data_IF_293989446308
#
_entry.id   IF_293989446308
#
_cell.length_a   1.000
_cell.length_b   1.000
_cell.length_c   1.000
_cell.angle_alpha   90.00
_cell.angle_beta   90.00
_cell.angle_gamma   90.00
#
_symmetry.space_group_name_H-M   'P 1'
#
loop_
_entity.id
_entity.type
_entity.pdbx_description
1 polymer ?
#
# COMPACT_ATOMS: atom_id res chain seq x y z
N UNK A 1 22.04 -44.00 32.39
CA UNK A 1 20.77 -42.52 31.99
C UNK A 1 21.10 -42.36 30.67
N UNK A 2 20.61 -42.36 29.58
CA UNK A 2 20.96 -42.19 28.24
C UNK A 2 20.06 -40.73 28.14
N UNK A 3 20.85 -39.24 27.87
CA UNK A 3 20.17 -38.06 27.66
C UNK A 3 19.72 -38.36 26.31
N UNK A 4 18.38 -38.71 25.41
CA UNK A 4 17.82 -38.37 24.74
C UNK A 4 18.23 -36.70 24.16
N UNK A 5 19.26 -36.62 23.04
CA UNK A 5 19.61 -35.47 22.65
C UNK A 5 18.34 -35.20 21.73
N UNK A 6 17.64 -34.20 21.95
CA UNK A 6 16.08 -33.24 20.83
C UNK A 6 17.05 -32.63 19.97
N UNK A 7 17.12 -33.62 18.65
CA UNK A 7 17.31 -33.04 17.88
C UNK A 7 16.36 -31.96 17.35
N UNK A 8 17.10 -30.38 17.66
CA UNK A 8 16.38 -29.44 16.88
C UNK A 8 15.95 -29.43 15.81
N UNK A 9 14.93 -29.48 14.91
CA UNK A 9 14.75 -29.32 13.62
C UNK A 9 15.23 -27.98 13.36
N UNK A 10 15.99 -27.84 11.75
CA UNK A 10 16.19 -27.20 11.54
C UNK A 10 15.14 -25.93 11.30
N UNK A 11 15.50 -24.80 11.94
CA UNK A 11 14.76 -23.78 11.55
C UNK A 11 14.26 -23.30 9.67
N UNK A 12 13.74 -23.50 9.45
CA UNK A 12 13.50 -23.64 8.10
C UNK A 12 13.72 -21.87 7.95
N UNK A 13 14.68 -21.64 7.56
CA UNK A 13 15.12 -20.49 6.83
C UNK A 13 13.72 -19.92 6.44
N UNK A 14 13.06 -18.98 5.76
CA UNK A 14 12.02 -18.35 4.95
C UNK A 14 13.51 -17.89 4.09
N UNK A 15 12.64 -18.09 2.83
CA UNK A 15 13.58 -17.59 1.90
C UNK A 15 13.99 -15.41 1.59
N UNK A 16 15.09 -14.96 1.44
CA UNK A 16 14.77 -13.60 1.71
C UNK A 16 14.01 -13.16 1.13
N UNK A 17 12.88 -11.77 1.61
CA UNK A 17 12.35 -11.16 0.45
C UNK A 17 12.76 -11.14 -0.56
N UNK A 18 11.65 -11.15 -1.94
CA UNK A 18 11.68 -10.51 -3.48
C UNK A 18 11.95 -8.86 -3.00
N UNK A 19 13.11 -8.30 -4.16
CA UNK A 19 13.02 -7.24 -4.14
C UNK A 19 12.12 -6.40 -4.70
N UNK A 20 11.69 -5.19 -4.24
CA UNK A 20 10.10 -4.21 -4.28
C UNK A 20 9.69 -4.60 -5.60
N UNK A 21 10.49 -3.88 -6.77
CA UNK A 21 9.97 -3.71 -8.45
C UNK A 21 9.88 -5.09 -8.45
N UNK A 22 10.08 -6.25 -8.47
CA UNK A 22 9.44 -7.65 -8.94
C UNK A 22 8.34 -8.39 -8.60
N UNK A 23 7.81 -7.97 -7.43
CA UNK A 23 6.83 -8.46 -7.05
C UNK A 23 5.72 -8.59 -7.53
N UNK A 24 5.02 -9.88 -7.93
CA UNK A 24 3.52 -9.59 -8.19
C UNK A 24 2.33 -9.79 -7.43
N UNK A 25 1.42 -9.47 -7.80
CA UNK A 25 0.24 -9.08 -6.74
C UNK A 25 0.13 -10.27 -5.50
N UNK A 26 0.45 -11.65 -5.77
CA UNK A 26 0.30 -12.92 -4.76
C UNK A 26 1.62 -12.43 -3.63
N UNK A 27 2.45 -11.84 -4.30
CA UNK A 27 4.05 -11.79 -3.24
C UNK A 27 3.63 -10.46 -2.78
N UNK A 28 2.87 -9.72 -3.05
CA UNK A 28 2.80 -8.51 -1.85
C UNK A 28 2.02 -8.59 -1.08
N UNK A 29 0.57 -9.86 -1.35
CA UNK A 29 -0.20 -10.18 -0.17
C UNK A 29 0.72 -10.86 0.96
N UNK A 30 1.66 -11.81 0.46
CA UNK A 30 1.99 -13.17 1.18
C UNK A 30 3.15 -12.15 1.97
N UNK A 31 3.82 -10.97 1.84
CA UNK A 31 4.78 -10.22 2.42
C UNK A 31 4.06 -9.17 3.03
N UNK A 32 2.97 -8.68 2.67
CA UNK A 32 1.61 -8.52 3.99
C UNK A 32 1.82 -9.11 5.12
N UNK A 33 1.51 -10.17 4.98
CA UNK A 33 0.94 -11.06 5.89
C UNK A 33 1.98 -11.24 6.83
N UNK A 34 3.30 -11.66 6.10
CA UNK A 34 4.46 -12.13 6.82
C UNK A 34 5.06 -10.73 7.69
N UNK A 35 5.03 -9.15 6.87
CA UNK A 35 5.53 -8.31 7.98
C UNK A 35 4.41 -7.90 9.12
N UNK A 36 3.20 -7.86 8.71
CA UNK A 36 2.00 -8.70 9.86
C UNK A 36 2.63 -9.32 11.31
N UNK A 37 2.85 -10.77 10.63
CA UNK A 37 3.41 -11.69 11.25
C UNK A 37 4.58 -10.70 12.90
N UNK A 38 5.55 -10.44 11.87
CA UNK A 38 6.78 -10.05 12.19
C UNK A 38 6.38 -8.88 13.56
N UNK A 39 5.76 -7.85 13.27
CA UNK A 39 4.92 -6.96 13.74
C UNK A 39 3.89 -6.90 14.90
N UNK A 40 3.27 -8.36 14.58
CA UNK A 40 1.89 -8.63 15.29
C UNK A 40 1.07 -7.58 16.48
N UNK A 41 1.77 -7.27 17.24
CA UNK A 41 1.21 -6.56 18.40
C UNK A 41 1.29 -4.97 17.86
N UNK A 42 2.50 -4.38 17.38
CA UNK A 42 2.22 -3.19 16.43
C UNK A 42 1.16 -2.93 15.19
N UNK A 43 0.62 -3.83 14.56
CA UNK A 43 0.27 -4.62 13.76
C UNK A 43 -1.57 -4.28 13.93
N UNK A 44 -1.87 -4.94 14.68
CA UNK A 44 -2.93 -5.17 15.82
C UNK A 44 -3.44 -4.13 16.15
N UNK A 45 -2.45 -3.26 16.87
CA UNK A 45 -3.09 -1.88 17.29
C UNK A 45 -3.31 -0.84 16.39
N UNK A 46 -2.85 -1.12 15.13
CA UNK A 46 -3.61 -0.20 13.94
C UNK A 46 -5.03 -0.40 13.70
N UNK A 47 -5.70 -2.03 14.09
CA UNK A 47 -7.01 -2.13 13.76
C UNK A 47 -7.92 -1.86 15.00
N UNK A 48 -7.45 -1.34 16.30
CA UNK A 48 -8.08 -1.25 17.67
C UNK A 48 -9.01 0.17 17.16
N UNK A 49 -8.88 1.36 16.61
CA UNK A 49 -9.47 2.13 16.08
C UNK A 49 -10.69 2.17 14.93
N UNK A 50 -10.76 1.59 14.16
CA UNK A 50 -11.37 1.33 13.18
C UNK A 50 -12.53 0.31 13.63
N UNK A 51 -12.10 -0.72 14.89
CA UNK A 51 -12.65 -1.95 15.42
C UNK A 51 -13.75 -1.39 16.28
N UNK A 52 -12.73 -0.31 16.91
CA UNK A 52 -13.90 0.43 18.05
C UNK A 52 -15.35 0.81 17.84
N UNK A 53 -14.86 1.88 16.53
CA UNK A 53 -16.04 2.58 15.72
C UNK A 53 -16.76 1.65 14.93
N UNK A 54 -16.53 0.63 14.42
CA UNK A 54 -17.59 -0.64 14.20
C UNK A 54 -18.68 -0.86 14.68
N UNK A 55 -17.85 -1.30 16.09
CA UNK A 55 -19.16 -1.43 17.74
C UNK A 55 -19.44 -0.45 17.49
N UNK A 56 -19.08 0.75 17.96
CA UNK A 56 -19.97 1.90 18.06
C UNK A 56 -21.44 2.17 17.00
N UNK A 57 -20.74 1.80 15.85
CA UNK A 57 -21.66 1.86 14.77
C UNK A 57 -22.77 0.94 15.04
N UNK A 58 -22.79 0.27 15.52
CA UNK A 58 -23.94 -0.89 16.00
C UNK A 58 -24.74 -0.56 16.83
N UNK A 59 -24.32 0.17 17.65
CA UNK A 59 -25.07 1.03 19.18
C UNK A 59 -25.96 2.16 18.44
N UNK A 60 -25.80 2.62 17.32
CA UNK A 60 -26.31 3.82 17.06
C UNK A 60 -27.41 3.76 16.64
N UNK A 61 -27.74 3.36 15.90
CA UNK A 61 -28.76 3.01 14.77
C UNK A 61 -29.04 3.70 13.59
N UNK A 62 -30.16 4.12 12.77
CA UNK A 62 -30.21 5.67 12.18
C UNK A 62 -30.50 6.64 12.60
N UNK A 63 -29.89 7.51 13.60
CA UNK A 63 -30.02 8.96 14.75
C UNK A 63 -28.94 9.19 13.90
N UNK A 64 -29.06 10.81 14.17
CA UNK A 64 -27.83 12.01 13.97
C UNK A 64 -26.21 11.62 14.47
N UNK A 65 -26.53 10.85 14.95
CA UNK A 65 -25.14 10.26 15.88
C UNK A 65 -23.90 9.70 14.68
N UNK A 66 -25.21 9.11 13.76
CA UNK A 66 -24.72 7.97 12.46
C UNK A 66 -23.61 9.06 11.44
N UNK A 67 -23.43 10.32 11.52
CA UNK A 67 -22.83 11.48 10.85
C UNK A 67 -21.26 11.33 11.94
N UNK A 68 -21.26 11.33 13.69
CA UNK A 68 -20.25 11.65 14.13
C UNK A 68 -19.57 10.37 13.94
N UNK A 69 -20.35 9.01 13.93
CA UNK A 69 -19.81 7.66 13.82
C UNK A 69 -18.90 7.65 12.83
N UNK A 70 -19.27 8.03 11.59
CA UNK A 70 -18.75 8.13 10.32
C UNK A 70 -17.71 8.75 10.20
N UNK A 71 -17.75 10.43 10.57
CA UNK A 71 -16.35 10.73 10.58
C UNK A 71 -15.19 10.72 11.62
N UNK A 72 -16.07 9.65 12.96
CA UNK A 72 -14.96 9.05 13.94
C UNK A 72 -14.21 8.27 13.23
N UNK A 73 -14.94 7.19 12.84
CA UNK A 73 -14.19 5.79 11.82
C UNK A 73 -12.65 6.72 10.16
N UNK A 74 -13.83 7.85 9.52
CA UNK A 74 -12.52 8.22 9.08
C UNK A 74 -11.19 8.65 9.17
N UNK A 75 -10.98 9.11 10.77
CA UNK A 75 -10.43 9.96 11.22
C UNK A 75 -9.59 8.76 11.74
N UNK A 76 -10.24 7.85 12.52
CA UNK A 76 -9.20 6.83 13.45
C UNK A 76 -8.67 5.79 12.31
N UNK A 77 -9.70 5.31 11.29
CA UNK A 77 -9.04 4.96 10.16
C UNK A 77 -8.02 5.57 9.58
N UNK A 78 -7.64 6.73 9.31
CA UNK A 78 -6.76 7.21 8.44
C UNK A 78 -5.93 7.67 9.12
N UNK A 79 -5.75 7.76 10.78
CA UNK A 79 -4.89 7.85 11.61
C UNK A 79 -3.94 6.31 11.42
N UNK A 80 -4.91 5.39 11.87
CA UNK A 80 -4.47 4.17 11.63
C UNK A 80 -3.66 3.91 9.96
N UNK A 81 -3.86 4.31 9.31
CA UNK A 81 -2.97 4.07 7.80
C UNK A 81 -2.08 5.00 7.89
N UNK A 82 -1.67 6.11 8.49
CA UNK A 82 -0.62 6.58 8.56
C UNK A 82 0.20 6.23 9.75
N UNK A 83 0.05 5.64 10.71
CA UNK A 83 0.89 4.32 11.53
C UNK A 83 1.19 3.62 10.82
N UNK A 84 0.77 2.81 9.74
CA UNK A 84 0.79 1.74 9.38
C UNK A 84 2.29 2.57 8.24
N UNK A 85 1.89 3.54 7.29
CA UNK A 85 3.11 3.77 6.74
C UNK A 85 4.37 4.68 7.65
N UNK A 86 4.21 4.37 8.49
CA UNK A 86 5.28 4.94 9.79
C UNK A 86 5.94 3.54 10.12
N UNK A 87 5.20 2.73 10.49
CA UNK A 87 5.65 1.29 10.59
C UNK A 87 6.48 0.69 9.79
N UNK A 88 6.04 0.83 8.06
CA UNK A 88 6.38 0.56 6.71
C UNK A 88 7.84 1.30 6.69
N UNK A 89 8.18 2.46 6.53
CA UNK A 89 9.09 2.98 6.67
C UNK A 89 10.11 3.12 7.34
N UNK A 90 9.74 2.53 8.94
CA UNK A 90 10.71 2.73 9.87
C UNK A 90 10.98 3.89 10.34
N UNK A 91 10.76 5.30 9.77
CA UNK A 91 11.25 6.26 10.53
C UNK A 91 9.86 7.22 10.70
N UNK A 92 10.10 7.20 11.95
CA UNK A 92 8.97 8.21 12.51
C UNK A 92 8.88 9.71 12.16
N UNK A 93 7.85 10.31 10.93
CA UNK A 93 8.66 11.75 10.67
C UNK A 93 8.21 12.85 11.79
N UNK A 94 8.33 13.97 11.83
CA UNK A 94 8.29 15.28 12.59
C UNK A 94 6.24 15.39 12.54
N UNK A 95 6.41 15.66 13.62
CA UNK A 95 4.44 16.02 14.19
C UNK A 95 3.88 16.77 12.47
N UNK A 96 4.71 17.65 12.09
CA UNK A 96 3.88 18.53 11.26
C UNK A 96 3.72 17.66 10.06
N UNK A 97 4.68 16.70 9.68
CA UNK A 97 4.53 16.15 8.56
C UNK A 97 3.40 14.69 9.15
N UNK A 98 3.38 14.38 10.31
CA UNK A 98 2.24 13.67 10.16
C UNK A 98 1.03 14.15 10.33
N UNK A 99 0.62 15.20 10.60
CA UNK A 99 -0.62 16.28 10.40
C UNK A 99 -1.22 16.14 9.18
N UNK A 100 -0.02 16.44 8.38
CA UNK A 100 0.05 16.85 6.71
C UNK A 100 -1.03 15.25 6.42
N UNK A 101 -0.13 14.23 6.72
CA UNK A 101 0.18 13.04 6.34
C UNK A 101 -1.31 12.31 6.83
N UNK A 102 -2.37 12.77 7.97
CA UNK A 102 -3.41 12.33 8.34
C UNK A 102 -4.74 13.43 7.92
N UNK A 103 -4.27 14.67 7.78
CA UNK A 103 -4.94 15.64 6.53
C UNK A 103 -5.23 14.96 5.39
N UNK A 104 -3.95 14.64 4.64
CA UNK A 104 -4.41 13.58 3.04
C UNK A 104 -5.05 12.16 3.24
N UNK A 105 -4.76 11.68 4.11
CA UNK A 105 -5.96 10.09 4.92
C UNK A 105 -7.15 10.44 4.77
N UNK A 106 -7.63 11.36 5.81
CA UNK A 106 -8.81 11.98 5.83
C UNK A 106 -9.39 12.37 4.41
N UNK A 107 -8.93 13.62 3.55
CA UNK A 107 -9.20 13.78 2.29
C UNK A 107 -9.12 12.45 1.07
N UNK A 108 -8.39 11.18 1.22
CA UNK A 108 -8.34 10.04 0.37
C UNK A 108 -9.76 9.23 0.79
N UNK A 109 -9.91 10.16 1.94
CA UNK A 109 -11.13 8.18 2.27
C UNK A 109 -12.63 8.57 2.10
N UNK A 110 -12.82 10.48 1.95
CA UNK A 110 -13.93 10.86 1.39
C UNK A 110 -14.38 10.49 -0.65
N UNK A 111 -13.65 10.40 -1.22
CA UNK A 111 -13.43 9.51 -2.78
C UNK A 111 -14.04 8.08 -2.51
N UNK A 112 -13.39 7.65 -1.70
CA UNK A 112 -13.83 5.77 -1.12
C UNK A 112 -14.92 5.60 -1.33
N UNK A 113 -15.93 6.74 -0.55
CA UNK A 113 -17.17 6.69 -0.33
C UNK A 113 -17.67 6.22 -2.43
N UNK A 114 -16.65 7.45 -2.81
CA UNK A 114 -17.41 7.72 -4.44
C UNK A 114 -17.08 6.43 -5.30
N UNK A 115 -16.03 5.75 -4.69
CA UNK A 115 -15.34 4.51 -6.10
C UNK A 115 -14.24 4.83 -5.57
N UNK A 116 -14.24 3.22 -5.97
CA UNK A 116 -12.60 2.13 -5.67
C UNK A 116 -11.82 2.43 -6.51
N UNK A 117 -12.01 2.87 -7.48
CA UNK A 117 -10.83 3.21 -8.56
C UNK A 117 -9.85 4.24 -8.51
N UNK A 118 -10.69 5.66 -6.96
CA UNK A 118 -9.31 6.04 -6.69
C UNK A 118 -8.67 6.20 -5.61
N UNK A 119 -8.99 5.22 -5.20
CA UNK A 119 -7.89 4.41 -4.27
C UNK A 119 -6.87 4.21 -4.31
N UNK A 120 -6.58 3.80 -5.41
CA UNK A 120 -4.87 3.45 -5.98
C UNK A 120 -4.33 4.65 -6.47
N UNK A 121 -5.18 5.40 -6.88
CA UNK A 121 -3.69 6.86 -6.72
C UNK A 121 -3.91 8.08 -5.99
N UNK A 122 -5.06 8.04 -5.41
CA UNK A 122 -4.50 9.05 -3.81
C UNK A 122 -4.60 8.14 -2.75
N UNK A 123 -4.23 6.86 -2.99
CA UNK A 123 -3.98 6.07 -1.64
C UNK A 123 -2.49 6.24 -1.41
N UNK A 124 -2.28 6.45 -2.25
CA UNK A 124 -0.05 6.25 -2.11
C UNK A 124 0.18 7.86 -1.92
N UNK A 125 -0.39 8.87 -2.27
CA UNK A 125 0.03 9.80 -1.81
C UNK A 125 0.29 9.85 -0.33
N UNK A 126 -0.67 8.91 1.07
CA UNK A 126 -0.02 9.08 1.78
C UNK A 126 0.95 8.31 2.34
N UNK A 127 1.57 7.53 2.23
CA UNK A 127 2.89 7.24 2.23
C UNK A 127 4.10 8.09 1.21
N UNK A 128 3.75 8.94 0.30
CA UNK A 128 4.58 9.69 -0.27
C UNK A 128 5.03 10.74 0.62
N UNK A 129 3.90 11.01 1.66
CA UNK A 129 4.04 11.97 2.49
C UNK A 129 4.79 11.91 3.55
N UNK A 130 4.63 10.86 4.34
CA UNK A 130 5.20 9.96 5.23
C UNK A 130 7.19 9.72 4.85
N UNK A 131 7.01 8.74 3.57
CA UNK A 131 8.55 8.75 3.34
C UNK A 131 8.86 9.71 2.62
N UNK A 132 8.49 10.48 1.85
CA UNK A 132 9.14 11.64 0.91
C UNK A 132 9.64 13.15 1.63
N UNK A 133 8.39 13.33 2.52
CA UNK A 133 7.82 14.27 3.48
C UNK A 133 7.60 15.53 2.61
N UNK A 134 7.37 14.96 1.97
CA UNK A 134 6.28 16.30 0.85
C UNK A 134 4.59 16.90 1.21
N UNK A 135 4.87 18.15 0.80
CA UNK A 135 3.60 18.92 0.99
C UNK A 135 2.53 18.01 0.30
N UNK A 136 1.32 18.23 0.82
CA UNK A 136 -0.18 17.32 0.45
C UNK A 136 -0.22 17.48 -0.99
N UNK A 137 -0.08 18.57 -1.71
CA UNK A 137 -0.55 19.09 -3.32
C UNK A 137 0.35 18.11 -3.88
N UNK A 138 2.07 17.89 -3.71
CA UNK A 138 2.86 17.03 -4.42
C UNK A 138 2.75 15.72 -3.88
N UNK A 139 2.32 15.31 -2.95
CA UNK A 139 2.31 14.03 -2.65
C UNK A 139 1.51 13.41 -3.43
N UNK A 140 0.16 14.28 -3.48
CA UNK A 140 -1.12 13.57 -4.91
C UNK A 140 -0.86 13.51 -5.89
N UNK A 141 -0.06 14.34 -6.36
CA UNK A 141 0.46 14.41 -7.91
C UNK A 141 1.80 13.16 -7.79
N UNK A 142 2.56 12.60 -6.74
CA UNK A 142 3.38 11.58 -6.86
C UNK A 142 2.40 10.41 -6.80
N UNK A 143 1.66 10.11 -5.98
CA UNK A 143 1.12 8.82 -6.44
C UNK A 143 0.17 8.85 -7.52
N UNK A 144 -0.16 9.81 -8.23
CA UNK A 144 -0.88 10.13 -9.33
C UNK A 144 0.14 9.51 -10.52
N UNK A 145 1.23 9.85 -10.30
CA UNK A 145 2.61 9.66 -11.06
C UNK A 145 2.62 7.85 -11.06
N UNK A 146 3.23 7.72 -9.52
CA UNK A 146 3.24 5.96 -9.32
C UNK A 146 2.15 5.38 -9.67
N UNK A 147 0.91 5.39 -9.00
CA UNK A 147 -0.16 4.72 -10.23
C UNK A 147 -0.18 4.68 -11.58
N UNK A 148 0.04 5.89 -12.47
CA UNK A 148 -0.05 5.59 -14.15
C UNK A 148 1.28 4.99 -14.18
N UNK A 149 2.11 4.87 -13.05
CA UNK A 149 3.25 3.91 -14.12
C UNK A 149 3.20 2.36 -14.27
N UNK A 150 2.62 1.60 -12.97
CA UNK A 150 1.59 0.23 -13.20
C UNK A 150 0.06 0.27 -12.89
N UNK A 151 -0.97 1.27 -13.35
CA UNK A 151 -2.24 1.12 -12.38
C UNK A 151 -3.12 0.04 -12.58
N UNK A 152 -2.54 -1.34 -13.14
CA UNK A 152 -2.84 -2.67 -13.12
C UNK A 152 -2.57 -3.09 -12.00
N UNK A 153 -1.31 -3.39 -11.92
CA UNK A 153 -0.57 -3.52 -10.63
C UNK A 153 -1.09 -3.05 -9.57
N UNK A 154 -1.13 -1.92 -9.03
CA UNK A 154 -1.35 -1.01 -8.50
C UNK A 154 -2.67 -1.41 -8.02
N UNK A 155 -3.86 -1.14 -9.01
CA UNK A 155 -5.89 -1.76 -8.29
C UNK A 155 -5.77 -3.03 -8.69
N UNK A 156 -4.92 -4.10 -9.12
CA UNK A 156 -4.92 -5.50 -8.69
C UNK A 156 -4.31 -5.47 -7.29
N UNK A 157 -3.48 -5.41 -6.70
CA UNK A 157 -2.77 -5.34 -5.39
C UNK A 157 -4.16 -5.24 -4.66
N UNK A 158 -4.17 -3.80 -4.64
CA UNK A 158 -5.51 -3.34 -3.87
C UNK A 158 -6.73 -4.03 -3.73
N UNK A 159 -7.08 -4.09 -4.99
CA UNK A 159 -8.21 -4.74 -4.94
C UNK A 159 -8.50 -6.06 -4.45
N UNK A 160 -7.44 -6.96 -4.45
CA UNK A 160 -6.81 -8.38 -4.21
C UNK A 160 -6.73 -8.48 -2.54
N UNK A 161 -6.04 -7.42 -2.29
CA UNK A 161 -6.22 -7.03 -0.48
C UNK A 161 -7.48 -6.60 0.08
N UNK A 162 -8.12 -5.79 -0.30
CA UNK A 162 -9.94 -5.56 -0.35
C UNK A 162 -10.55 -6.84 -0.22
N UNK A 163 -10.33 -7.39 -1.99
CA UNK A 163 -11.40 -8.73 -1.57
C UNK A 163 -10.92 -9.73 -0.41
N UNK A 164 -9.97 -10.03 -0.28
CA UNK A 164 -9.65 -11.19 1.06
C UNK A 164 -10.47 -10.43 2.17
N UNK A 165 -10.18 -8.87 2.68
CA UNK A 165 -10.70 -8.36 3.98
C UNK A 165 -12.05 -8.83 3.71
N UNK A 166 -12.94 -8.18 2.72
CA UNK A 166 -14.07 -8.18 2.21
C UNK A 166 -14.91 -9.89 2.02
N UNK A 167 -14.30 -10.90 1.32
CA UNK A 167 -14.50 -11.94 1.69
C UNK A 167 -14.69 -12.50 3.03
N UNK A 168 -13.28 -12.61 4.07
CA UNK A 168 -13.39 -12.98 4.85
C UNK A 168 -14.82 -12.69 5.84
N UNK A 169 -14.91 -11.28 6.02
CA UNK A 169 -15.70 -10.61 6.93
C UNK A 169 -17.16 -10.89 5.98
N UNK A 170 -17.87 -10.86 4.97
CA UNK A 170 -18.42 -11.95 4.33
C UNK A 170 -18.97 -13.23 5.04
N UNK A 171 -17.99 -14.06 4.94
CA UNK A 171 -18.34 -15.36 5.46
C UNK A 171 -17.83 -15.86 6.72
N UNK A 172 -17.29 -14.81 7.84
CA UNK A 172 -17.76 -14.33 9.05
C UNK A 172 -19.16 -14.46 9.31
N UNK A 173 -19.42 -13.51 8.73
CA UNK A 173 -21.09 -12.80 8.88
C UNK A 173 -21.49 -14.02 8.92
N UNK A 174 -21.78 -14.63 7.33
CA UNK A 174 -22.24 -15.82 7.07
C UNK A 174 -22.63 -16.74 8.19
N UNK A 175 -21.37 -17.28 8.75
CA UNK A 175 -21.09 -18.61 9.17
C UNK A 175 -21.65 -18.17 10.84
N UNK A 176 -21.63 -17.12 10.75
CA UNK A 176 -22.59 -16.35 12.29
C UNK A 176 -24.05 -16.38 12.27
N UNK A 177 -24.68 -16.31 11.43
CA UNK A 177 -25.99 -16.20 11.08
C UNK A 177 -26.73 -17.09 11.66
N UNK A 178 -27.51 -16.87 12.59
CA UNK A 178 -28.55 -17.44 13.30
C UNK A 178 -27.64 -17.47 14.83
N UNK A 179 -26.42 -16.63 14.97
CA UNK A 179 -25.96 -16.61 16.76
C UNK A 179 -26.47 -15.65 17.39
N UNK A 180 -26.47 -15.28 18.51
CA UNK A 180 -26.47 -14.34 19.03
C UNK A 180 -26.06 -12.78 18.71
N UNK A 181 -26.96 -11.86 18.51
CA UNK A 181 -26.74 -10.50 18.38
C UNK A 181 -25.47 -10.11 18.94
N UNK A 182 -25.14 -10.41 20.09
CA UNK A 182 -23.62 -10.09 20.95
C UNK A 182 -22.89 -11.05 20.28
N UNK A 183 -23.02 -12.18 19.88
CA UNK A 183 -21.26 -12.44 18.92
C UNK A 183 -21.28 -12.46 17.64
N UNK A 184 -22.38 -11.52 16.86
CA UNK A 184 -22.07 -11.04 15.67
C UNK A 184 -21.40 -9.94 15.99
N UNK A 185 -21.54 -9.01 17.11
CA UNK A 185 -21.29 -7.81 17.08
C UNK A 185 -19.14 -7.98 17.58
N UNK A 186 -19.30 -9.10 18.53
CA UNK A 186 -17.75 -9.69 18.98
C UNK A 186 -16.83 -9.79 17.66
N UNK A 187 -17.90 -10.92 16.53
CA UNK A 187 -16.75 -10.79 15.50
C UNK A 187 -16.29 -9.90 15.09
N UNK A 188 -17.33 -9.48 14.36
CA UNK A 188 -17.01 -7.79 13.26
C UNK A 188 -15.99 -6.99 14.16
N UNK A 189 -15.96 -6.87 15.32
CA UNK A 189 -15.01 -6.37 16.72
C UNK A 189 -13.82 -6.98 15.98
N UNK A 190 -13.89 -8.68 16.42
CA UNK A 190 -12.35 -9.33 16.60
C UNK A 190 -11.82 -9.22 14.25
N UNK A 191 -12.97 -9.32 13.82
CA UNK A 191 -12.49 -9.29 11.99
C UNK A 191 -12.02 -7.88 11.74
N UNK A 192 -12.24 -6.43 12.28
CA UNK A 192 -12.02 -5.41 12.39
C UNK A 192 -10.60 -5.64 12.64
N UNK A 193 -10.21 -5.73 13.69
CA UNK A 193 -9.20 -5.46 14.50
C UNK A 193 -8.16 -6.19 13.84
N UNK A 194 -8.11 -7.53 13.13
CA UNK A 194 -7.07 -8.60 12.57
C UNK A 194 -6.89 -8.17 11.07
N UNK A 195 -8.33 -7.82 10.45
CA UNK A 195 -8.44 -7.39 8.60
C UNK A 195 -8.30 -6.07 8.66
N UNK A 196 -8.44 -5.28 9.55
CA UNK A 196 -8.19 -3.68 8.57
C UNK A 196 -6.54 -3.33 8.46
N UNK A 197 -5.84 -3.90 9.63
CA UNK A 197 -4.22 -3.49 9.56
C UNK A 197 -3.53 -4.31 8.52
N UNK A 198 -4.06 -5.62 7.70
CA UNK A 198 -3.69 -6.37 6.32
C UNK A 198 -3.56 -4.76 5.66
N UNK A 199 -4.84 -4.33 5.49
CA UNK A 199 -5.25 -3.77 4.31
C UNK A 199 -4.08 -2.53 4.41
N UNK A 200 -4.11 -1.77 5.61
CA UNK A 200 -3.31 -0.12 5.70
C UNK A 200 -2.16 -1.11 5.22
N UNK A 201 -1.65 -1.71 5.87
CA UNK A 201 0.04 -1.95 5.47
C UNK A 201 0.65 -2.98 4.08
N UNK A 202 -0.70 -3.31 3.51
CA UNK A 202 -0.46 -3.59 2.33
C UNK A 202 -0.87 -2.80 1.01
N UNK A 203 -1.32 -1.29 1.57
CA UNK A 203 -1.47 -0.19 0.68
C UNK A 203 0.19 0.58 1.28
N UNK A 204 0.68 0.45 2.15
CA UNK A 204 1.93 0.68 2.60
C UNK A 204 3.32 0.13 1.97
N UNK A 205 3.29 -0.85 1.51
CA UNK A 205 4.06 -1.38 1.03
C UNK A 205 3.80 -1.90 -0.25
N UNK A 206 2.49 -1.47 -1.13
CA UNK A 206 2.51 -1.22 -2.11
C UNK A 206 3.11 0.20 -2.85
N UNK A 207 3.36 0.85 -1.59
CA UNK A 207 3.85 2.29 -2.10
C UNK A 207 5.71 2.08 -2.68
N UNK A 208 6.42 0.93 -1.65
CA UNK A 208 7.46 0.62 -2.14
C UNK A 208 8.22 0.08 -2.98
N UNK A 209 6.72 -0.65 -3.92
CA UNK A 209 6.43 -1.44 -5.01
C UNK A 209 6.77 -0.68 -5.95
N UNK A 210 6.12 0.45 -6.04
CA UNK A 210 5.74 1.46 -7.13
C UNK A 210 6.81 2.57 -7.30
N UNK A 211 7.36 2.57 -6.42
CA UNK A 211 8.22 3.83 -6.43
C UNK A 211 9.46 3.03 -6.98
N UNK A 212 10.00 2.29 -6.47
CA UNK A 212 11.07 1.34 -6.76
C UNK A 212 10.96 1.17 -8.15
N UNK A 213 9.46 0.42 -8.60
CA UNK A 213 9.43 0.29 -10.17
C UNK A 213 9.68 1.21 -11.11
N UNK A 214 9.75 2.79 -10.96
CA UNK A 214 9.16 4.12 -11.19
C UNK A 214 10.87 4.79 -10.96
N UNK A 215 12.03 3.97 -10.17
CA UNK A 215 13.10 4.41 -9.78
C UNK A 215 13.93 3.37 -10.58
N UNK A 216 13.19 1.92 -11.38
CA UNK A 216 14.33 1.37 -12.10
C UNK A 216 13.83 1.45 -13.81
N UNK A 217 12.53 2.31 -13.99
CA UNK A 217 12.18 3.16 -15.65
C UNK A 217 13.17 3.96 -15.46
N UNK A 218 13.44 5.02 -14.62
CA UNK A 218 14.01 6.08 -14.81
C UNK A 218 15.47 5.99 -15.06
N UNK A 219 16.34 4.76 -14.09
CA UNK A 219 17.47 4.93 -14.46
C UNK A 219 17.84 4.02 -15.88
N UNK A 220 16.80 3.24 -16.15
CA UNK A 220 17.07 2.28 -17.64
C UNK A 220 17.16 3.52 -18.62
N UNK A 221 15.85 4.69 -18.42
CA UNK A 221 15.96 5.57 -19.43
C UNK A 221 17.04 6.33 -19.72
N UNK A 222 17.34 6.59 -18.53
CA UNK A 222 18.86 7.70 -18.82
C UNK A 222 19.91 7.36 -19.18
N UNK A 223 20.33 5.42 -19.07
CA UNK A 223 21.25 4.83 -19.66
C UNK A 223 20.80 4.96 -21.10
N UNK A 224 20.03 5.15 -21.68
CA UNK A 224 19.72 4.64 -23.15
C UNK A 224 19.82 6.19 -23.83
N UNK A 225 19.84 7.42 -23.30
CA UNK A 225 20.02 8.52 -23.62
C UNK A 225 21.44 9.23 -24.19
N UNK A 226 22.63 8.68 -23.66
CA UNK A 226 23.67 8.98 -24.02
C UNK A 226 24.71 8.36 -25.28
N UNK A 227 23.70 6.76 -25.47
CA UNK A 227 24.03 6.31 -27.30
C UNK A 227 23.33 6.79 -28.47
N UNK A 228 22.19 7.44 -27.78
CA UNK A 228 21.23 7.94 -29.41
C UNK A 228 22.37 9.39 -29.34
N UNK A 229 22.83 10.16 -28.32
CA UNK A 229 23.64 11.84 -28.59
C UNK A 229 25.16 10.82 -29.51
N UNK A 230 25.32 10.07 -29.03
CA UNK A 230 26.55 9.68 -29.95
C UNK A 230 26.50 8.98 -30.93
N UNK A 231 25.41 8.34 -31.35
CA UNK A 231 25.28 7.87 -33.10
C UNK A 231 24.89 9.07 -33.84
N UNK A 232 24.19 9.80 -33.49
CA UNK A 232 24.37 11.30 -34.08
C UNK A 232 25.27 12.07 -34.58
N UNK A 233 26.49 12.44 -33.80
CA UNK A 233 27.93 12.80 -33.57
C UNK A 233 28.22 11.75 -34.58
N UNK A 234 28.43 10.59 -35.03
CA UNK A 234 29.48 9.53 -36.20
C UNK A 234 28.53 10.07 -37.68
N UNK A 235 27.56 10.22 -38.17
CA UNK A 235 26.49 10.13 -38.97
C UNK A 235 27.05 11.44 -39.29
N UNK A 236 27.25 13.17 -38.67
CA UNK A 236 27.24 14.22 -38.84
C UNK A 236 28.72 14.44 -39.60
N UNK A 237 29.69 13.57 -39.07
CA UNK A 237 31.08 13.46 -39.14
C UNK A 237 31.56 12.83 -40.31
N UNK A 238 30.83 12.43 -41.39
CA UNK A 238 31.02 11.69 -42.44
C UNK A 238 31.15 12.28 -43.58
N UNK A 239 32.21 12.58 -44.21
CA UNK A 239 32.48 13.68 -45.16
C UNK A 239 31.81 13.36 -46.53
N UNK A 240 31.50 14.11 -47.08
CA UNK A 240 29.75 13.84 -47.91
C UNK A 240 30.83 13.48 -49.18
N UNK A 241 30.64 11.92 -49.89
CA UNK A 241 30.72 11.96 -51.06
C UNK A 241 30.69 12.63 -52.09
N UNK A 242 31.34 13.83 -52.30
CA UNK A 242 30.36 14.52 -53.66
C UNK A 242 31.81 14.12 -54.61
N UNK A 243 31.67 13.91 -55.55
CA UNK A 243 31.61 14.38 -56.96
C UNK A 243 32.60 13.07 -57.74
N UNK A 244 31.26 11.97 -58.26
CA UNK A 244 31.80 11.44 -59.15
C UNK A 244 31.90 12.14 -60.38
N UNK A 245 32.87 12.65 -61.43
CA UNK A 245 33.19 12.93 -62.60
C UNK A 245 31.95 12.23 -64.01
N UNK A 246 30.99 13.09 -64.25
CA UNK A 246 30.42 12.35 -65.50
C UNK A 246 31.36 12.89 -66.58
N UNK A 247 32.13 11.62 -67.40
CA UNK A 247 32.75 11.39 -68.59
C UNK A 247 31.64 11.51 -69.83
N UNK A 248 32.39 12.08 -70.90
CA UNK A 248 31.64 12.53 -71.96
C UNK A 248 31.37 11.34 -73.22
#
# INVERSE_FOLDING_TARGET
MQQKEKKRRPTRELPPPLPPASRTIGQLVAETIRFYGRNFWRSLALGVGPAVVTVAGYYTGFHPWLAAVVAGWVVLASASYVEACVLVSGARPPRPVLLRALLAACLVSLPFLAGFLWLAPLGLAVPAIVTERLPIRRAFRRGIELARADYMHALGSLGTLLLVVFLTQVLLTALLHGASQQSVHISAFLASLVLQPILFLGAALLYDDQAARVEIESGSRNRRRPDADVSHADDADRPGSADAPIAP
#
